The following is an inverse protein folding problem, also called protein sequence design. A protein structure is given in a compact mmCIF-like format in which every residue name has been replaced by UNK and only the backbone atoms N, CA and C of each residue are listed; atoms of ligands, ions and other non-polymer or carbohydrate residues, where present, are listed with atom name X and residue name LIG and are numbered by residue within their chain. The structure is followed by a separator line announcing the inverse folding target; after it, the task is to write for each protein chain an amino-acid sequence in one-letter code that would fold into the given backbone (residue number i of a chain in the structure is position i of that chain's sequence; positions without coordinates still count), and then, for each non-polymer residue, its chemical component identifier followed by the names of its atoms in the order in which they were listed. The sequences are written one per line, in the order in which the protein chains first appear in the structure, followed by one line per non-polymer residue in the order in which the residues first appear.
data_IF_078260416158
#
_entry.id   IF_078260416158
#
_cell.length_a   1.000
_cell.length_b   1.000
_cell.length_c   1.000
_cell.angle_alpha   90.00
_cell.angle_beta   90.00
_cell.angle_gamma   90.00
#
_symmetry.space_group_name_H-M   'P 1'
#
loop_
_entity.id
_entity.type
_entity.pdbx_description
1 polymer ?
#
# COMPACT_ATOMS: atom_id res chain seq x y z
N UNK A 1 10.50 15.78 -11.68
CA UNK A 1 11.53 15.69 -9.90
C UNK A 1 11.29 14.41 -10.71
N UNK A 2 12.10 13.71 -9.69
CA UNK A 2 11.91 12.14 -9.41
C UNK A 2 12.81 11.80 -8.07
N UNK A 3 12.45 10.41 -7.25
CA UNK A 3 12.62 10.29 -6.05
C UNK A 3 13.06 8.64 -5.68
N UNK A 4 14.08 8.12 -5.20
CA UNK A 4 14.12 6.80 -4.91
C UNK A 4 14.02 6.84 -3.74
N UNK A 5 12.73 5.98 -2.96
CA UNK A 5 12.32 5.01 -1.72
C UNK A 5 11.96 3.74 -1.80
N UNK A 6 12.41 2.95 -0.75
CA UNK A 6 12.09 2.03 -0.12
C UNK A 6 10.51 1.33 -0.11
N UNK A 7 9.88 0.92 -0.78
CA UNK A 7 8.93 0.70 -0.59
C UNK A 7 8.17 -0.12 0.32
N UNK A 8 7.50 0.11 1.20
CA UNK A 8 6.52 -0.76 2.57
C UNK A 8 5.03 -0.74 1.77
N UNK A 9 4.91 -1.99 1.91
CA UNK A 9 3.25 -2.09 1.88
C UNK A 9 1.99 -2.44 2.86
N UNK A 10 1.38 -1.59 3.18
CA UNK A 10 0.19 -1.95 4.53
C UNK A 10 -1.04 -2.49 4.10
N UNK A 11 -1.54 -3.59 4.41
CA UNK A 11 -2.74 -3.78 3.80
C UNK A 11 -3.55 -4.21 5.02
N UNK A 12 -4.61 -3.63 5.15
CA UNK A 12 -5.70 -3.45 5.88
C UNK A 12 -7.19 -4.55 5.21
N UNK A 13 -7.01 -5.36 4.59
CA UNK A 13 -8.11 -6.01 4.30
C UNK A 13 -7.67 -7.53 5.59
N UNK A 14 -8.45 -8.04 5.00
CA UNK A 14 -8.67 -9.70 5.91
C UNK A 14 -7.65 -10.58 5.05
N UNK A 15 -7.47 -9.94 3.66
CA UNK A 15 -6.76 -10.84 3.19
C UNK A 15 -5.52 -10.55 2.62
N UNK A 16 -4.93 -11.58 1.75
CA UNK A 16 -3.33 -11.47 1.49
C UNK A 16 -3.71 -10.32 0.18
N UNK A 17 -2.65 -9.45 -0.07
CA UNK A 17 -2.77 -9.38 -1.48
C UNK A 17 -1.54 -9.23 -2.13
N UNK A 18 -1.70 -9.25 -3.37
CA UNK A 18 -0.06 -9.51 -4.14
C UNK A 18 -0.22 -8.90 -5.67
N UNK A 19 0.81 -8.30 -6.17
CA UNK A 19 1.34 -7.79 -6.85
C UNK A 19 1.01 -6.06 -7.25
N UNK A 20 0.75 -5.81 -6.22
CA UNK A 20 1.12 -3.96 -5.89
C UNK A 20 2.02 -3.70 -5.88
N UNK A 21 1.56 -2.28 -6.97
CA UNK A 21 2.50 -1.45 -7.74
C UNK A 21 2.57 0.02 -7.45
N UNK A 22 3.12 0.86 -7.35
CA UNK A 22 3.06 2.16 -7.58
C UNK A 22 3.35 2.42 -8.67
N UNK A 23 2.95 3.36 -9.70
CA UNK A 23 3.29 3.92 -11.49
C UNK A 23 3.93 2.45 -11.65
N UNK A 24 3.54 1.08 -11.88
CA UNK A 24 3.56 0.16 -12.06
C UNK A 24 5.24 -0.30 -12.03
N UNK A 25 5.55 0.14 -10.13
CA UNK A 25 7.17 -0.38 -10.45
C UNK A 25 6.84 -0.47 -8.52
N UNK A 26 8.19 -1.15 -8.02
CA UNK A 26 8.16 -1.47 -6.84
C UNK A 26 6.72 -2.48 -6.62
N UNK A 27 6.78 -4.17 -7.00
CA UNK A 27 6.00 -4.88 -6.98
C UNK A 27 6.58 -5.29 -6.32
N UNK A 28 5.13 -5.41 -5.01
CA UNK A 28 5.50 -6.15 -3.76
C UNK A 28 4.01 -7.07 -3.22
N UNK A 29 3.98 -7.69 -2.09
CA UNK A 29 3.08 -8.70 -1.76
C UNK A 29 2.97 -8.04 -0.21
N UNK A 30 1.98 -8.21 0.30
CA UNK A 30 1.77 -7.85 2.30
C UNK A 30 0.71 -8.73 2.37
N UNK A 31 1.10 -9.02 3.39
CA UNK A 31 0.10 -10.37 4.75
C UNK A 31 -1.00 -9.13 4.96
N UNK A 32 -2.08 -9.55 5.21
CA UNK A 32 -3.34 -9.13 6.06
C UNK A 32 -2.80 -8.47 7.09
N UNK A 33 -3.35 -7.34 7.98
CA UNK A 33 -3.38 -6.76 9.45
C UNK A 33 -3.81 -7.97 10.39
N UNK A 34 -3.12 -8.29 11.24
CA UNK A 34 -2.26 -7.10 12.18
C UNK A 34 -0.91 -7.49 11.21
N UNK A 35 -0.82 -8.34 10.79
CA UNK A 35 1.10 -8.68 10.06
C UNK A 35 1.52 -7.72 9.10
N UNK A 36 0.85 -7.16 8.90
CA UNK A 36 1.43 -6.06 7.49
C UNK A 36 2.25 -5.07 8.23
N UNK A 37 3.41 -4.82 6.51
CA UNK A 37 4.20 -3.73 6.40
C UNK A 37 5.25 -4.62 6.95
N UNK A 38 5.55 -6.07 6.67
CA UNK A 38 6.96 -6.77 7.27
C UNK A 38 7.59 -6.53 5.63
N UNK A 39 7.13 -6.42 4.37
CA UNK A 39 8.62 -6.61 3.46
C UNK A 39 8.52 -4.85 2.77
N UNK A 40 9.88 -5.53 2.25
CA UNK A 40 10.51 -3.86 1.71
C UNK A 40 11.34 -3.85 0.66
N UNK A 41 10.97 -3.15 -0.65
CA UNK A 41 10.66 -3.44 -1.85
C UNK A 41 12.31 -1.95 -2.32
N UNK A 42 12.81 -2.10 -2.34
CA UNK A 42 14.34 -1.09 -2.79
C UNK A 42 14.30 -0.82 -3.72
N UNK A 43 14.72 0.43 -3.54
CA UNK A 43 15.41 1.49 -4.71
C UNK A 43 14.47 1.73 -5.81
N UNK A 44 12.94 1.88 -5.50
CA UNK A 44 11.74 2.49 -6.44
C UNK A 44 12.11 3.80 -6.70
N UNK A 45 12.00 4.01 -7.87
CA UNK A 45 12.43 5.29 -8.84
C UNK A 45 10.94 5.65 -9.53
N UNK A 46 10.39 6.68 -7.99
CA UNK A 46 9.00 7.12 -8.47
C UNK A 46 9.45 8.89 -8.98
N UNK A 47 8.17 9.19 -10.03
CA UNK A 47 8.06 10.33 -10.35
C UNK A 47 7.10 11.54 -9.25
N UNK A 48 7.39 12.66 -8.56
CA UNK A 48 6.73 13.33 -7.91
C UNK A 48 4.90 13.75 -8.24
N UNK A 49 4.51 14.22 -8.31
CA UNK A 49 2.74 14.36 -8.08
C UNK A 49 1.91 13.01 -8.59
N UNK A 50 0.73 13.14 -9.15
CA UNK A 50 -0.80 11.76 -9.36
C UNK A 50 0.40 10.19 -9.21
N UNK A 51 -0.36 9.95 -8.36
CA UNK A 51 0.00 7.81 -8.24
C UNK A 51 -1.04 7.12 -8.77
N UNK A 52 -0.93 6.26 -9.94
CA UNK A 52 -1.61 5.02 -10.20
C UNK A 52 -1.30 3.42 -9.15
N UNK A 53 -1.79 3.88 -8.15
CA UNK A 53 -2.01 2.73 -7.07
C UNK A 53 -2.78 1.47 -7.07
N UNK A 54 -1.82 -0.01 -7.60
CA UNK A 54 -2.74 -1.31 -7.82
C UNK A 54 -2.60 -2.35 -7.20
N UNK A 55 -3.10 -3.28 -6.84
CA UNK A 55 -3.09 -4.54 -6.28
C UNK A 55 -4.10 -5.65 -6.74
N UNK A 56 -3.44 -6.92 -6.46
CA UNK A 56 -3.98 -8.10 -6.90
C UNK A 56 -4.77 -8.91 -5.02
N UNK A 57 -6.46 -8.83 -5.73
CA UNK A 57 -6.76 -9.62 -4.33
C UNK A 57 -6.71 -11.52 -4.39
N UNK A 58 -5.92 -11.71 -2.77
CA UNK A 58 -6.35 -13.37 -3.07
C UNK A 58 -6.61 -14.12 -2.01
N UNK A 59 -6.55 -15.03 -1.76
CA UNK A 59 -6.83 -16.15 -0.54
C UNK A 59 -7.14 -17.38 -0.56
N UNK A 60 -8.07 -18.12 0.29
CA UNK A 60 -8.49 -19.10 0.20
C UNK A 60 -9.70 -19.63 -1.31
N UNK A 61 -9.37 -20.98 -1.87
CA UNK A 61 -10.53 -21.12 -2.94
C UNK A 61 -11.81 -20.75 -2.94
N UNK A 62 -12.31 -20.44 -3.56
CA UNK A 62 -13.87 -19.74 -3.57
C UNK A 62 -13.95 -18.56 -2.96
N UNK A 63 -13.24 -17.80 -2.63
CA UNK A 63 -13.35 -16.59 -1.91
C UNK A 63 -13.49 -15.38 -3.13
N UNK A 64 -14.63 -14.93 -2.98
CA UNK A 64 -14.95 -13.76 -3.91
C UNK A 64 -13.64 -13.16 -4.30
N UNK A 65 -13.79 -12.45 -5.46
CA UNK A 65 -13.16 -11.71 -6.51
C UNK A 65 -10.96 -11.87 -5.94
N UNK A 66 -10.67 -13.56 -5.73
CA UNK A 66 -9.96 -14.02 -5.87
C UNK A 66 -9.46 -13.97 -7.22
N UNK A 67 -8.36 -13.34 -7.32
CA UNK A 67 -7.32 -12.88 -9.02
C UNK A 67 -7.64 -11.79 -9.51
N UNK A 68 -8.93 -11.02 -8.69
CA UNK A 68 -8.98 -9.52 -9.34
C UNK A 68 -7.66 -8.56 -8.74
N UNK A 69 -7.67 -8.07 -10.19
CA UNK A 69 -6.64 -6.58 -9.75
C UNK A 69 -7.32 -5.33 -9.58
N UNK A 70 -7.37 -4.89 -8.33
CA UNK A 70 -7.55 -3.63 -8.00
C UNK A 70 -7.13 -2.00 -8.42
N UNK A 71 -7.60 -1.11 -8.74
CA UNK A 71 -7.07 0.17 -8.69
C UNK A 71 -7.67 1.06 -7.56
N UNK A 72 -6.88 1.72 -7.04
CA UNK A 72 -6.98 2.63 -5.96
C UNK A 72 -8.53 3.71 -6.65
N UNK A 73 -9.35 3.59 -5.66
CA UNK A 73 -10.52 4.22 -6.18
C UNK A 73 -10.88 6.31 -6.05
N UNK A 74 -9.31 6.35 -4.59
CA UNK A 74 -8.71 8.07 -4.76
C UNK A 74 -7.93 8.21 -5.92
N UNK A 75 -7.62 9.58 -5.80
CA UNK A 75 -6.12 9.84 -6.72
C UNK A 75 -4.99 9.94 -6.03
N UNK A 76 -4.18 9.53 -5.27
CA UNK A 76 -3.50 9.34 -4.40
C UNK A 76 -1.87 10.54 -5.05
N UNK A 77 -1.54 11.18 -4.61
CA UNK A 77 -0.19 11.84 -5.02
C UNK A 77 0.84 11.87 -4.15
N UNK A 78 2.08 11.83 -4.62
CA UNK A 78 3.17 11.63 -4.07
C UNK A 78 4.23 13.44 -4.51
N UNK A 79 3.71 14.57 -3.57
CA UNK A 79 3.96 15.68 -3.80
C UNK A 79 5.03 16.47 -2.87
N UNK A 80 4.97 15.93 -1.82
CA UNK A 80 5.87 16.16 -0.69
C UNK A 80 6.66 14.98 -0.05
N UNK A 81 7.72 15.15 -0.41
CA UNK A 81 8.86 14.38 0.07
C UNK A 81 9.87 15.04 0.61
N UNK A 82 9.79 14.66 2.08
CA UNK A 82 11.05 14.75 2.72
C UNK A 82 12.36 14.71 2.23
N UNK A 83 13.19 15.70 2.56
CA UNK A 83 14.83 15.76 1.79
C UNK A 83 15.37 14.34 2.18
N UNK A 84 15.16 13.87 3.42
CA UNK A 84 16.07 12.47 3.61
C UNK A 84 14.69 11.31 3.25
N UNK A 85 14.07 11.79 3.09
CA UNK A 85 12.68 10.42 3.03
C UNK A 85 13.82 8.99 2.64
N UNK A 86 13.81 7.64 3.40
CA UNK A 86 13.91 6.52 2.31
C UNK A 86 12.86 5.79 2.21
N UNK A 87 12.25 5.84 3.26
CA UNK A 87 10.99 5.10 2.47
C UNK A 87 9.38 5.49 2.07
N UNK A 88 8.90 4.75 1.29
CA UNK A 88 7.51 5.35 1.20
C UNK A 88 6.88 4.15 1.63
N UNK A 89 6.09 4.57 2.73
CA UNK A 89 4.52 3.63 2.60
C UNK A 89 3.33 3.57 2.33
N UNK A 90 3.16 2.62 1.57
CA UNK A 90 1.84 2.71 0.94
C UNK A 90 0.65 1.15 1.60
N UNK A 91 -0.40 2.48 2.26
CA UNK A 91 -1.98 1.76 3.00
C UNK A 91 -3.03 1.74 2.72
N UNK A 92 -2.93 0.61 2.18
CA UNK A 92 -4.33 0.21 0.75
C UNK A 92 -5.52 -0.05 2.33
N UNK A 93 -6.51 0.05 1.75
CA UNK A 93 -7.93 -0.07 2.55
C UNK A 93 -8.82 -0.83 2.50
N UNK A 94 -9.85 -1.27 2.66
CA UNK A 94 -10.69 -2.16 2.65
C UNK A 94 -11.81 -1.27 1.59
N UNK A 95 -11.83 -0.24 1.58
CA UNK A 95 -12.68 0.52 0.92
C UNK A 95 -12.26 0.88 -0.58
N UNK A 96 -10.94 0.18 -0.77
CA UNK A 96 -10.12 0.53 -2.48
C UNK A 96 -9.54 1.94 -2.48
N UNK A 97 -9.61 2.80 -1.03
CA UNK A 97 -8.56 3.77 -0.66
C UNK A 97 -7.06 3.51 -0.35
N UNK A 98 -5.98 4.50 -1.10
CA UNK A 98 -4.95 4.19 -0.49
C UNK A 98 -4.25 5.83 0.18
N UNK A 99 -3.58 5.77 0.86
CA UNK A 99 -2.90 6.54 1.37
C UNK A 99 -0.70 6.36 1.15
N UNK A 100 -0.14 7.43 0.69
CA UNK A 100 1.13 7.52 0.37
C UNK A 100 1.50 8.55 1.33
N UNK A 101 2.82 7.61 1.99
CA UNK A 101 3.52 8.51 3.46
C UNK A 101 4.87 8.71 3.25
N UNK A 102 5.72 9.41 2.43
CA UNK A 102 7.33 9.62 2.80
C UNK A 102 8.08 9.57 4.35
N UNK A 103 8.60 8.26 4.37
CA UNK A 103 9.26 8.67 6.13
C UNK A 103 10.65 8.49 5.75
N UNK A 104 10.79 9.09 6.47
CA UNK A 104 12.62 8.80 6.71
C UNK A 104 13.25 7.58 7.35
N UNK A 105 12.13 7.27 8.37
CA UNK A 105 12.68 5.75 8.92
C UNK A 105 11.51 5.03 8.45
N UNK A 106 11.82 3.41 9.06
CA UNK A 106 11.26 2.44 8.83
C UNK A 106 9.21 2.46 8.67
N UNK A 107 8.62 3.29 8.19
CA UNK A 107 7.17 2.73 8.17
C UNK A 107 6.08 2.31 9.42
N UNK A 108 5.24 2.69 10.35
CA UNK A 108 4.27 1.90 11.21
C UNK A 108 2.84 2.51 10.64
N UNK A 109 2.61 1.13 11.08
CA UNK A 109 0.38 1.68 10.87
C UNK A 109 0.23 2.80 11.06
N UNK A 110 -0.93 3.48 10.66
CA UNK A 110 -1.68 5.12 11.01
C UNK A 110 -2.46 4.17 11.63
N UNK A 111 -3.03 5.67 12.65
CA UNK A 111 -4.36 5.55 13.39
C UNK A 111 -5.70 5.25 12.54
N UNK A 112 -5.98 5.95 11.18
CA UNK A 112 -6.67 5.43 9.96
C UNK A 112 -6.60 3.90 9.70
N UNK A 113 -5.39 3.34 9.30
CA UNK A 113 -5.21 2.16 9.12
C UNK A 113 -5.55 1.16 10.61
N UNK A 114 -5.51 1.24 11.54
CA UNK A 114 -6.13 0.78 12.71
C UNK A 114 -7.87 1.12 12.68
N UNK A 115 -8.08 2.07 12.74
CA UNK A 115 -9.65 2.25 12.71
C UNK A 115 -10.34 1.27 11.60
N UNK A 116 -10.09 1.53 10.08
CA UNK A 116 -10.51 0.70 8.94
C UNK A 116 -10.36 -0.65 8.82
N UNK A 117 -9.18 -1.25 9.80
CA UNK A 117 -8.87 -3.38 10.02
C UNK A 117 -10.02 -3.31 10.83
N UNK A 118 -10.23 -2.52 12.09
CA UNK A 118 -11.34 -2.64 13.04
C UNK A 118 -12.41 -2.43 12.43
N UNK A 119 -13.25 -1.51 11.58
CA UNK A 119 -14.78 -1.34 10.87
C UNK A 119 -14.53 -2.66 10.16
N UNK A 120 -14.07 -3.46 9.23
CA UNK A 120 -13.68 -4.31 8.35
C UNK A 120 -13.87 -5.95 9.15
N UNK A 121 -13.69 -5.82 10.85
CA UNK A 121 -14.31 -7.09 11.33
C UNK A 121 -16.00 -7.21 11.82
N UNK A 122 -16.48 -5.93 11.99
CA UNK A 122 -17.55 -5.64 12.23
C UNK A 122 -18.60 -5.77 10.99
N UNK A 123 -18.70 -6.47 10.01
CA UNK A 123 -18.79 -6.32 8.64
C UNK A 123 -19.42 -7.93 8.43
#
# INVERSE_FOLDING_TARGET
MTVTLDVVYFNYFNRPIFDAFVDNKGGGASTPYPHTGGTTISGVRLALGPKRVTWRLDGPEGMPRNGETILAKNSPSLNAVPPDAEFLAVHIYPDETVELIPTVHYPRKTEKGHAMARAAVNQ
#
